data_IF_666212508569
#
_entry.id   IF_666212508569
#
_cell.length_a   1.000
_cell.length_b   1.000
_cell.length_c   1.000
_cell.angle_alpha   90.00
_cell.angle_beta   90.00
_cell.angle_gamma   90.00
#
_symmetry.space_group_name_H-M   'P 1'
#
loop_
_entity.id
_entity.type
_entity.pdbx_description
1 polymer ?
#
# COMPACT_ATOMS: atom_id res chain seq x y z
N UNK A 1 -18.56 -21.97 43.40
CA UNK A 1 -18.68 -21.10 42.31
C UNK A 1 -19.20 -21.98 41.40
N UNK A 2 -20.05 -21.51 40.78
CA UNK A 2 -20.27 -22.28 39.09
C UNK A 2 -18.93 -21.44 38.23
N UNK A 3 -17.90 -22.15 37.79
CA UNK A 3 -17.12 -21.43 36.33
C UNK A 3 -18.75 -21.17 35.05
N UNK A 4 -18.96 -19.44 35.67
CA UNK A 4 -19.64 -19.26 34.41
C UNK A 4 -18.90 -19.10 32.89
N UNK A 5 -18.98 -20.25 32.38
CA UNK A 5 -17.97 -20.49 31.09
C UNK A 5 -18.82 -19.14 30.61
N UNK A 6 -17.97 -18.46 29.52
CA UNK A 6 -18.40 -17.81 28.11
C UNK A 6 -19.21 -18.85 27.13
N UNK A 7 -20.53 -18.33 26.93
CA UNK A 7 -21.58 -19.02 25.82
C UNK A 7 -20.55 -19.47 24.93
N UNK A 8 -20.58 -20.59 24.01
CA UNK A 8 -19.62 -21.02 22.65
C UNK A 8 -19.59 -19.49 21.90
N UNK A 9 -21.33 -19.36 21.78
CA UNK A 9 -21.62 -18.56 20.66
C UNK A 9 -20.69 -16.83 20.72
N UNK A 10 -21.01 -16.49 22.04
CA UNK A 10 -20.15 -15.14 22.69
C UNK A 10 -18.45 -15.47 21.92
N UNK A 11 -18.23 -16.54 22.32
CA UNK A 11 -16.54 -16.93 21.69
C UNK A 11 -16.20 -16.89 20.38
N UNK A 12 -17.19 -17.12 19.61
CA UNK A 12 -17.20 -17.92 17.99
C UNK A 12 -17.46 -16.19 17.46
N UNK A 13 -18.09 -15.22 17.94
CA UNK A 13 -18.89 -14.19 17.29
C UNK A 13 -17.16 -12.63 18.02
N UNK A 14 -16.91 -13.20 19.01
CA UNK A 14 -15.31 -12.26 19.64
C UNK A 14 -14.46 -12.93 18.91
N UNK A 15 -14.11 -14.05 18.55
CA UNK A 15 -13.02 -14.45 17.08
C UNK A 15 -13.51 -14.17 16.41
N UNK A 16 -14.94 -13.96 15.80
CA UNK A 16 -14.76 -12.95 14.12
C UNK A 16 -14.04 -12.11 14.27
N UNK A 17 -15.40 -11.41 14.99
CA UNK A 17 -14.68 -9.37 15.23
C UNK A 17 -13.61 -9.11 15.31
N UNK A 18 -12.65 -10.36 16.23
CA UNK A 18 -10.99 -9.87 16.66
C UNK A 18 -10.43 -10.38 14.79
N UNK A 19 -11.23 -11.22 14.15
CA UNK A 19 -10.17 -11.59 13.12
C UNK A 19 -10.56 -10.34 12.23
N UNK A 20 -11.89 -10.10 12.08
CA UNK A 20 -12.07 -9.08 10.84
C UNK A 20 -11.68 -7.85 11.15
N UNK A 21 -11.41 -7.35 12.24
CA UNK A 21 -11.02 -6.09 12.60
C UNK A 21 -9.42 -6.35 12.48
N UNK A 22 -8.74 -7.14 12.88
CA UNK A 22 -7.37 -7.47 12.82
C UNK A 22 -6.64 -7.81 11.39
N UNK A 23 -7.87 -8.20 10.46
CA UNK A 23 -8.22 -8.14 8.56
C UNK A 23 -7.99 -6.58 8.21
N UNK A 24 -8.68 -5.61 8.63
CA UNK A 24 -8.91 -4.63 8.59
C UNK A 24 -7.94 -3.75 8.48
N UNK A 25 -7.45 -3.94 9.83
CA UNK A 25 -6.09 -3.52 10.38
C UNK A 25 -4.98 -3.68 9.15
N UNK A 26 -4.75 -4.89 8.85
CA UNK A 26 -3.86 -5.39 8.16
C UNK A 26 -3.85 -5.02 6.72
N UNK A 27 -4.68 -4.76 6.16
CA UNK A 27 -5.35 -4.25 4.91
C UNK A 27 -4.72 -3.07 4.52
N UNK A 28 -5.00 -1.95 5.61
CA UNK A 28 -5.10 -0.99 5.52
C UNK A 28 -2.98 -0.28 5.96
N UNK A 29 -2.81 -1.02 6.86
CA UNK A 29 -0.91 -1.06 6.95
C UNK A 29 -0.75 -1.52 5.49
N UNK A 30 -0.80 -2.28 4.80
CA UNK A 30 -0.09 -3.11 3.65
C UNK A 30 -0.93 -1.67 2.27
N UNK A 31 -1.78 -1.33 2.53
CA UNK A 31 -2.09 -0.07 1.21
C UNK A 31 -1.44 1.53 1.68
N UNK A 32 -1.34 1.52 3.14
CA UNK A 32 -0.45 2.84 3.13
C UNK A 32 0.98 2.94 3.00
N UNK A 33 1.17 1.48 3.80
CA UNK A 33 2.51 0.93 2.94
C UNK A 33 3.05 0.96 1.53
N UNK A 34 2.27 0.45 0.70
CA UNK A 34 2.37 0.75 -0.45
C UNK A 34 2.10 2.17 -1.24
N UNK A 35 1.05 2.68 -0.73
CA UNK A 35 1.24 3.96 -1.70
C UNK A 35 2.31 4.90 -0.73
N UNK A 36 2.48 5.02 0.79
CA UNK A 36 4.36 5.36 0.91
C UNK A 36 5.21 5.06 0.22
N UNK A 37 5.12 3.62 -0.35
CA UNK A 37 6.32 2.82 -1.17
C UNK A 37 7.01 3.67 -2.67
N UNK A 38 5.62 3.88 -2.97
CA UNK A 38 4.91 4.73 -4.14
C UNK A 38 5.55 5.79 -4.33
N UNK A 39 5.41 6.49 -3.31
CA UNK A 39 5.43 8.16 -2.96
C UNK A 39 6.94 7.93 -3.04
N UNK A 40 7.80 7.44 -2.24
CA UNK A 40 9.24 7.21 -1.34
C UNK A 40 9.89 7.21 -2.96
N UNK A 41 9.53 6.12 -3.29
CA UNK A 41 10.11 5.60 -4.76
C UNK A 41 9.81 6.56 -5.75
N UNK A 42 9.20 7.56 -5.80
CA UNK A 42 9.28 8.53 -7.26
C UNK A 42 9.23 10.00 -6.45
N UNK A 43 9.41 10.02 -5.32
CA UNK A 43 10.56 11.61 -4.53
C UNK A 43 11.39 11.83 -4.55
N UNK A 44 11.96 13.04 -4.89
CA UNK A 44 12.96 13.21 -4.88
C UNK A 44 13.91 13.33 -3.86
N UNK A 45 13.82 12.47 -2.52
CA UNK A 45 14.22 12.39 -1.43
C UNK A 45 14.77 10.78 -1.56
N UNK A 46 14.32 9.82 -2.29
CA UNK A 46 14.70 8.94 -2.83
C UNK A 46 16.05 9.15 -3.56
N UNK A 47 16.96 8.99 -3.38
CA UNK A 47 18.00 8.98 -4.73
C UNK A 47 17.71 7.86 -5.71
N UNK A 48 17.41 6.96 -5.56
CA UNK A 48 16.54 5.88 -6.28
C UNK A 48 16.12 6.42 -7.60
N UNK A 49 15.52 8.06 -7.75
CA UNK A 49 14.75 8.28 -8.87
C UNK A 49 15.00 9.40 -9.79
N UNK A 50 16.68 9.51 -9.46
CA UNK A 50 17.52 11.48 -9.79
C UNK A 50 17.00 11.43 -11.63
N UNK A 51 16.52 10.36 -11.96
CA UNK A 51 16.43 10.02 -13.80
C UNK A 51 14.74 10.78 -14.30
N UNK A 52 13.71 10.12 -13.32
CA UNK A 52 12.24 9.67 -13.93
C UNK A 52 11.74 10.87 -13.93
N UNK A 53 11.72 12.01 -13.48
CA UNK A 53 11.21 13.28 -13.39
C UNK A 53 12.18 14.30 -14.16
N UNK A 54 13.24 13.90 -14.34
CA UNK A 54 14.32 15.54 -14.75
C UNK A 54 14.01 15.30 -16.61
N UNK A 55 13.63 16.56 -16.89
CA UNK A 55 13.51 16.40 -18.56
C UNK A 55 14.40 16.11 -18.97
N UNK A 56 14.91 14.91 -19.63
CA UNK A 56 15.87 14.49 -20.69
C UNK A 56 15.19 14.72 -22.09
N UNK A 57 16.36 15.91 -22.86
CA UNK A 57 16.16 16.14 -23.67
C UNK A 57 16.04 15.32 -24.59
N UNK A 58 17.05 14.28 -24.89
CA UNK A 58 17.36 13.61 -26.05
C UNK A 58 16.40 12.58 -25.86
N UNK A 59 15.27 12.28 -24.58
CA UNK A 59 13.96 11.63 -24.75
C UNK A 59 12.75 12.31 -25.22
N UNK A 60 12.99 13.70 -24.95
CA UNK A 60 12.06 14.41 -25.51
C UNK A 60 12.29 14.49 -26.98
N UNK A 61 13.16 14.65 -27.85
CA UNK A 61 13.66 14.54 -29.29
C UNK A 61 13.38 13.43 -29.91
N UNK A 62 14.03 12.50 -29.18
CA UNK A 62 12.94 10.80 -29.89
C UNK A 62 11.71 10.76 -29.99
N UNK A 63 10.65 10.68 -29.03
CA UNK A 63 9.82 11.11 -28.87
C UNK A 63 8.81 11.87 -29.78
N UNK A 64 9.26 12.98 -30.40
CA UNK A 64 8.74 14.17 -31.03
C UNK A 64 9.00 13.42 -32.94
N UNK A 65 10.31 12.62 -33.08
CA UNK A 65 10.56 11.87 -34.05
C UNK A 65 9.39 10.69 -34.37
N UNK A 66 8.75 10.08 -33.37
CA UNK A 66 8.19 8.66 -33.70
C UNK A 66 6.69 9.06 -33.70
N UNK A 67 5.98 11.03 -33.55
CA UNK A 67 4.73 11.26 -33.90
C UNK A 67 4.75 11.89 -35.19
N UNK A 68 5.91 11.94 -35.57
CA UNK A 68 5.92 12.46 -37.30
C UNK A 68 6.15 11.65 -37.80
N UNK A 69 5.93 10.18 -38.08
CA UNK A 69 6.22 8.91 -38.30
C UNK A 69 4.43 7.99 -38.41
#
# INVERSE_FOLDING_TARGET
MASSKIPLSVRITDAIHRTTVLGLVGICVVGIGSITYNVYRNSDFAKMNENKLTFNKEQYHEARKEEDN
#
